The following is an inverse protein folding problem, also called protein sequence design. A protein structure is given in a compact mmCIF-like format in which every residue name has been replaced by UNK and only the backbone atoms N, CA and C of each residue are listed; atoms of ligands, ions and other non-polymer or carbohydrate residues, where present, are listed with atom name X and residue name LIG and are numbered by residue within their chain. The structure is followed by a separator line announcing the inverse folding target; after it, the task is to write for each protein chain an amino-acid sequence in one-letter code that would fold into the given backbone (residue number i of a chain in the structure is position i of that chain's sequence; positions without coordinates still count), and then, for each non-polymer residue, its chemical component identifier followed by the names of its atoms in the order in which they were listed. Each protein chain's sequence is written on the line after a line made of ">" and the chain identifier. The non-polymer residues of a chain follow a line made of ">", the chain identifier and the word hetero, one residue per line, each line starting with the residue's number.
data_IF_657229067040
#
_entry.id   IF_657229067040
#
_cell.length_a   1.000
_cell.length_b   1.000
_cell.length_c   1.000
_cell.angle_alpha   90.00
_cell.angle_beta   90.00
_cell.angle_gamma   90.00
#
_symmetry.space_group_name_H-M   'P 1'
#
loop_
_entity.id
_entity.type
_entity.pdbx_description
1 polymer ?
#
# COMPACT_ATOMS: atom_id res chain seq x y z
N UNK A 1 -31.42 21.53 -7.66
CA UNK A 1 -32.27 20.43 -6.50
C UNK A 1 -31.45 19.30 -6.99
N UNK A 2 -30.12 19.27 -5.35
CA UNK A 2 -29.32 18.18 -5.36
C UNK A 2 -30.29 17.23 -4.53
N UNK A 3 -30.97 16.35 -5.17
CA UNK A 3 -31.22 15.53 -4.09
C UNK A 3 -29.95 14.73 -4.12
N UNK A 4 -30.18 14.77 -2.30
CA UNK A 4 -28.94 13.75 -2.21
C UNK A 4 -29.42 12.34 -2.26
N UNK A 5 -28.47 11.78 -3.53
CA UNK A 5 -28.99 10.78 -3.56
C UNK A 5 -28.70 9.61 -2.66
N UNK A 6 -29.83 8.45 -2.12
CA UNK A 6 -29.81 7.72 -1.07
C UNK A 6 -28.37 6.53 -1.19
N UNK A 7 -27.52 6.68 -0.12
CA UNK A 7 -26.56 6.04 -0.47
C UNK A 7 -26.31 4.70 -1.91
N UNK A 8 -25.19 4.35 -2.43
CA UNK A 8 -26.06 3.27 -3.30
C UNK A 8 -25.10 2.50 -2.58
N UNK A 9 -25.85 1.39 -1.80
CA UNK A 9 -24.96 0.00 -1.33
C UNK A 9 -24.98 -0.74 -2.59
N UNK A 10 -23.24 -1.12 -2.31
CA UNK A 10 -22.68 -1.91 -2.89
C UNK A 10 -23.24 -2.99 -2.70
N UNK A 11 -24.20 -3.66 -3.56
CA UNK A 11 -23.99 -5.21 -3.59
C UNK A 11 -24.61 -5.91 -2.22
N UNK A 12 -25.33 -5.71 -1.23
CA UNK A 12 -25.90 -6.40 -0.28
C UNK A 12 -24.79 -6.49 0.99
N UNK A 13 -22.98 -6.63 0.73
CA UNK A 13 -22.17 -6.45 1.67
C UNK A 13 -22.67 -5.14 2.42
N UNK A 14 -22.50 -5.88 4.02
CA UNK A 14 -22.51 -4.35 5.09
C UNK A 14 -21.71 -3.34 5.05
N UNK A 15 -22.45 -2.23 4.54
CA UNK A 15 -21.39 -0.83 4.22
C UNK A 15 -21.15 -0.47 6.00
N UNK A 16 -20.77 -1.24 6.57
CA UNK A 16 -19.88 -0.88 7.67
C UNK A 16 -18.52 0.08 7.58
N UNK A 17 -18.79 1.07 8.07
CA UNK A 17 -18.12 2.46 8.42
C UNK A 17 -17.52 2.21 9.47
N UNK A 18 -16.05 1.52 9.20
CA UNK A 18 -15.68 1.57 11.00
C UNK A 18 -15.37 3.08 11.55
N UNK A 19 -15.58 3.43 12.64
CA UNK A 19 -15.16 5.30 12.93
C UNK A 19 -14.17 5.76 12.63
N UNK A 20 -13.71 6.62 11.84
CA UNK A 20 -12.99 7.23 10.96
C UNK A 20 -12.46 8.66 11.93
N UNK A 21 -10.87 9.14 12.20
CA UNK A 21 -9.99 8.31 11.30
C UNK A 21 -9.99 6.95 12.30
N UNK A 22 -9.66 5.62 11.56
CA UNK A 22 -8.77 4.29 11.74
C UNK A 22 -7.25 4.70 11.94
N UNK A 23 -6.77 4.69 12.98
CA UNK A 23 -5.64 5.09 13.69
C UNK A 23 -4.52 3.51 13.41
N UNK A 24 -5.48 2.63 12.94
CA UNK A 24 -4.19 1.26 12.71
C UNK A 24 -5.34 0.31 11.56
N UNK A 25 -4.55 -0.35 10.86
CA UNK A 25 -4.97 -0.97 9.68
C UNK A 25 -5.33 -2.28 10.41
N UNK A 26 -6.60 -2.77 10.73
CA UNK A 26 -6.88 -4.17 11.15
C UNK A 26 -7.44 -5.11 9.44
N UNK A 27 -6.61 -6.67 9.87
CA UNK A 27 -7.04 -7.08 8.80
C UNK A 27 -8.24 -8.57 9.31
N UNK A 28 -9.33 -8.71 8.27
CA UNK A 28 -10.01 -9.27 8.52
C UNK A 28 -9.59 -10.74 8.81
N UNK A 29 -10.27 -11.73 9.55
CA UNK A 29 -10.15 -12.78 9.63
C UNK A 29 -9.50 -13.99 8.48
N UNK A 30 -8.76 -14.52 8.62
CA UNK A 30 -8.83 -15.58 7.37
C UNK A 30 -9.62 -16.60 7.04
N UNK A 31 -10.36 -16.56 6.15
CA UNK A 31 -11.64 -17.81 5.70
C UNK A 31 -10.69 -19.07 5.81
N UNK A 32 -9.52 -18.90 5.03
CA UNK A 32 -8.63 -20.41 4.68
C UNK A 32 -8.46 -20.94 5.90
N UNK A 33 -8.23 -21.92 5.91
CA UNK A 33 -7.44 -22.90 7.71
C UNK A 33 -6.22 -23.46 7.04
N UNK A 34 -5.45 -23.18 8.03
CA UNK A 34 -4.11 -23.82 7.44
C UNK A 34 -3.58 -24.90 7.49
N UNK A 35 -3.66 -25.41 6.64
CA UNK A 35 -3.08 -27.15 6.09
C UNK A 35 -1.66 -27.28 7.02
N UNK A 36 -1.38 -27.80 7.67
CA UNK A 36 -0.10 -28.09 8.61
C UNK A 36 0.47 -29.04 7.84
N UNK A 37 0.03 -30.35 6.59
CA UNK A 37 0.99 -30.87 5.93
C UNK A 37 1.86 -30.21 5.13
N UNK A 38 1.26 -29.03 4.71
CA UNK A 38 2.13 -27.63 3.93
C UNK A 38 3.62 -27.30 4.83
N UNK A 39 3.64 -27.50 6.01
CA UNK A 39 4.81 -26.73 7.05
C UNK A 39 5.60 -28.06 7.07
N UNK A 40 5.55 -29.34 7.22
CA UNK A 40 6.39 -30.27 7.04
C UNK A 40 7.92 -30.16 6.70
N UNK A 41 8.12 -29.35 5.86
CA UNK A 41 9.48 -28.90 5.44
C UNK A 41 9.71 -27.35 5.57
N UNK A 42 8.93 -26.64 6.77
CA UNK A 42 9.38 -24.96 7.15
C UNK A 42 9.25 -25.20 8.81
N UNK A 43 10.34 -25.77 9.58
CA UNK A 43 10.10 -26.01 10.75
C UNK A 43 10.68 -24.92 11.16
N UNK A 44 10.14 -24.15 12.66
CA UNK A 44 11.09 -23.07 12.96
C UNK A 44 10.79 -21.96 12.32
N UNK A 45 11.71 -21.08 12.63
CA UNK A 45 11.10 -19.58 12.23
C UNK A 45 12.57 -19.39 11.44
N UNK A 46 11.88 -19.23 10.09
CA UNK A 46 12.47 -19.30 9.14
C UNK A 46 12.42 -17.22 8.57
N UNK A 47 13.87 -16.96 8.01
CA UNK A 47 13.74 -15.64 7.36
C UNK A 47 14.74 -15.50 6.12
N UNK A 48 14.07 -14.31 5.15
CA UNK A 48 14.61 -14.53 3.74
C UNK A 48 14.27 -13.20 2.92
N UNK A 49 15.13 -12.68 2.18
CA UNK A 49 14.96 -11.82 1.40
C UNK A 49 13.85 -12.70 -0.12
N UNK A 50 12.67 -12.10 -0.09
CA UNK A 50 11.73 -12.81 -1.15
C UNK A 50 11.84 -11.20 -2.51
N UNK A 51 10.87 -12.13 -3.09
CA UNK A 51 10.55 -11.35 -4.66
C UNK A 51 9.83 -10.35 -3.93
N UNK A 52 9.59 -9.06 -4.76
CA UNK A 52 8.30 -8.10 -4.65
C UNK A 52 7.56 -8.62 -6.01
N UNK A 53 7.55 -9.38 -6.58
CA UNK A 53 6.83 -9.76 -7.21
C UNK A 53 5.84 -10.73 -7.10
N UNK A 54 6.15 -11.41 -5.65
CA UNK A 54 5.34 -11.89 -5.23
C UNK A 54 4.54 -11.67 -3.67
N UNK A 55 2.99 -11.89 -4.04
CA UNK A 55 1.88 -11.58 -2.91
C UNK A 55 2.33 -13.50 -1.74
N UNK A 56 3.08 -13.17 -1.12
CA UNK A 56 3.04 -14.21 0.15
C UNK A 56 1.66 -14.28 0.67
N UNK A 57 0.83 -15.75 0.64
CA UNK A 57 0.08 -16.53 1.13
C UNK A 57 0.70 -16.47 2.55
N UNK A 58 -0.69 -15.98 3.68
CA UNK A 58 -0.68 -15.67 5.07
C UNK A 58 -0.74 -17.17 5.56
N UNK A 59 -1.13 -18.47 4.74
CA UNK A 59 -1.64 -19.83 5.48
C UNK A 59 -0.40 -20.59 5.22
N UNK A 60 0.45 -20.35 4.09
CA UNK A 60 1.63 -20.82 2.95
C UNK A 60 2.83 -20.55 3.85
N UNK A 61 3.91 -21.76 4.11
CA UNK A 61 4.72 -21.52 4.18
C UNK A 61 5.57 -20.76 2.57
N UNK A 62 6.37 -19.73 2.85
CA UNK A 62 7.22 -18.79 2.02
C UNK A 62 7.88 -19.83 0.83
N UNK A 63 7.03 -20.05 -0.68
CA UNK A 63 7.53 -20.99 -1.86
C UNK A 63 9.05 -20.39 -2.24
N UNK A 64 9.91 -20.55 -1.41
CA UNK A 64 10.97 -20.12 -1.57
C UNK A 64 12.19 -21.57 -1.77
N UNK A 65 13.15 -21.45 -3.41
CA UNK A 65 13.61 -22.68 -3.11
C UNK A 65 15.07 -22.29 -2.32
N UNK A 66 15.49 -21.58 -2.04
CA UNK A 66 16.73 -21.29 -1.55
C UNK A 66 16.32 -19.76 -0.22
N UNK A 67 16.74 -19.93 0.82
CA UNK A 67 16.81 -18.69 1.91
C UNK A 67 18.15 -17.83 1.30
N UNK A 68 17.62 -16.34 1.01
CA UNK A 68 18.31 -15.50 0.34
C UNK A 68 19.04 -14.36 2.10
N UNK A 69 20.02 -14.27 1.94
CA UNK A 69 20.18 -13.46 3.30
C UNK A 69 21.05 -12.35 2.82
N UNK A 70 21.14 -12.19 1.87
CA UNK A 70 21.71 -10.63 0.81
C UNK A 70 21.07 -10.15 -0.49
N UNK A 71 20.33 -9.04 -0.27
CA UNK A 71 19.32 -8.38 -1.67
C UNK A 71 20.50 -7.60 -2.21
N UNK A 72 20.70 -7.51 -3.45
CA UNK A 72 21.38 -6.25 -4.43
C UNK A 72 20.31 -5.77 -5.09
N UNK A 73 20.30 -4.31 -5.06
CA UNK A 73 19.66 -3.56 -5.96
C UNK A 73 20.09 -2.17 -6.77
N UNK A 74 19.85 -2.41 -7.75
CA UNK A 74 20.30 -1.26 -8.62
C UNK A 74 19.61 0.12 -8.36
N UNK A 75 20.00 1.46 -8.52
CA UNK A 75 19.47 2.64 -8.37
C UNK A 75 20.05 4.22 -8.63
N UNK A 76 19.34 4.56 -9.49
CA UNK A 76 19.93 5.83 -9.77
C UNK A 76 19.99 6.99 -8.71
N UNK A 77 20.50 8.03 -8.61
CA UNK A 77 20.29 8.85 -7.79
C UNK A 77 19.21 9.76 -7.88
N UNK A 78 18.22 10.08 -7.00
CA UNK A 78 16.50 10.25 -7.20
C UNK A 78 15.94 9.04 -7.07
N UNK A 79 16.45 8.07 -7.36
CA UNK A 79 15.24 6.83 -7.55
C UNK A 79 14.77 6.52 -6.58
N UNK A 80 13.68 5.92 -6.53
CA UNK A 80 13.28 4.93 -5.38
C UNK A 80 12.79 3.35 -5.50
N UNK A 81 13.65 2.69 -5.01
CA UNK A 81 13.76 1.41 -4.99
C UNK A 81 13.16 0.03 -3.53
N UNK A 82 12.67 -1.13 -3.88
CA UNK A 82 12.51 -1.62 -2.97
C UNK A 82 12.64 -3.19 -3.14
N UNK A 83 12.76 -3.73 -1.60
CA UNK A 83 12.70 -5.21 -1.39
C UNK A 83 12.18 -5.54 -0.18
N UNK A 84 11.75 -6.85 -0.54
CA UNK A 84 10.86 -7.45 0.38
C UNK A 84 11.31 -8.43 1.02
N UNK A 85 11.19 -8.84 2.31
CA UNK A 85 11.20 -9.72 3.20
C UNK A 85 10.06 -10.39 3.34
N UNK A 86 10.56 -11.84 4.07
CA UNK A 86 9.56 -12.54 4.59
C UNK A 86 10.05 -13.53 5.32
N UNK A 87 8.99 -13.70 6.80
CA UNK A 87 9.20 -14.58 7.66
C UNK A 87 8.16 -15.63 7.49
N UNK A 88 8.81 -16.86 7.81
CA UNK A 88 7.51 -17.96 8.01
C UNK A 88 7.63 -18.88 8.80
N UNK A 89 6.60 -19.04 10.26
CA UNK A 89 6.78 -19.82 11.35
C UNK A 89 5.91 -20.69 11.40
N UNK A 90 6.18 -22.11 11.82
CA UNK A 90 5.26 -23.06 12.47
C UNK A 90 4.49 -22.47 13.93
N UNK A 91 5.75 -21.55 14.44
CA UNK A 91 5.55 -21.24 16.17
C UNK A 91 4.80 -19.88 16.34
N UNK A 92 4.20 -19.31 17.20
CA UNK A 92 3.75 -18.00 17.59
C UNK A 92 4.68 -17.00 17.56
N UNK A 93 4.52 -15.60 17.44
CA UNK A 93 5.11 -14.46 17.51
C UNK A 93 4.32 -13.35 17.81
N UNK A 94 5.23 -13.07 19.20
CA UNK A 94 4.25 -12.22 19.66
C UNK A 94 4.55 -10.34 19.57
N UNK A 95 5.59 -9.98 18.78
CA UNK A 95 5.93 -8.69 18.72
C UNK A 95 7.05 -8.55 17.46
N UNK A 96 6.66 -9.19 16.60
CA UNK A 96 7.86 -9.42 15.55
C UNK A 96 7.53 -7.87 14.91
N UNK A 97 9.18 -7.19 15.01
CA UNK A 97 9.70 -6.09 14.48
C UNK A 97 11.23 -5.82 13.69
N UNK A 98 10.95 -5.05 12.89
CA UNK A 98 12.04 -4.59 12.31
C UNK A 98 12.80 -3.57 12.48
N UNK A 99 14.28 -3.51 12.65
CA UNK A 99 15.07 -2.64 12.75
C UNK A 99 15.57 -2.43 11.78
N UNK A 100 15.92 -1.08 11.01
CA UNK A 100 16.99 -0.34 9.89
C UNK A 100 17.59 0.61 10.48
N UNK A 101 19.12 0.70 10.01
CA UNK A 101 19.80 2.00 9.81
C UNK A 101 20.19 2.47 8.53
N UNK A 102 20.68 3.50 8.37
CA UNK A 102 20.92 4.51 7.20
C UNK A 102 22.03 3.52 6.74
N UNK A 103 22.04 3.50 5.43
CA UNK A 103 22.72 2.68 4.32
C UNK A 103 24.61 3.44 4.44
N UNK A 104 25.32 2.97 4.62
CA UNK A 104 26.56 3.22 4.37
C UNK A 104 27.66 2.86 3.71
N UNK A 105 28.22 3.43 2.55
CA UNK A 105 29.43 3.08 1.62
C UNK A 105 30.76 2.94 2.85
N UNK A 106 31.12 1.41 2.49
CA UNK A 106 32.02 0.42 3.17
C UNK A 106 33.31 1.37 3.05
N UNK A 107 34.16 2.24 4.07
CA UNK A 107 35.65 2.68 3.91
C UNK A 107 35.13 4.10 3.38
N UNK A 108 34.16 4.71 3.52
CA UNK A 108 33.90 6.18 3.08
C UNK A 108 32.78 6.88 4.19
N UNK A 109 32.37 8.19 4.36
CA UNK A 109 32.00 8.61 5.06
C UNK A 109 30.97 8.83 4.76
N UNK A 110 30.40 9.05 3.31
CA UNK A 110 28.86 8.78 2.56
C UNK A 110 27.89 7.97 3.13
N UNK A 111 26.57 8.29 3.66
CA UNK A 111 25.43 7.55 3.89
C UNK A 111 24.54 7.65 3.29
N UNK A 112 23.25 6.96 3.13
CA UNK A 112 21.72 7.44 2.79
C UNK A 112 21.09 7.34 4.48
N UNK A 113 20.98 8.67 5.09
CA UNK A 113 20.47 8.71 6.28
C UNK A 113 18.82 7.80 6.41
N UNK A 114 18.78 7.51 7.59
CA UNK A 114 17.40 6.60 7.69
C UNK A 114 16.32 7.25 7.53
N UNK A 115 16.07 8.51 7.37
CA UNK A 115 14.69 9.09 6.68
C UNK A 115 14.53 8.93 5.72
N UNK A 116 15.46 8.59 4.88
CA UNK A 116 15.03 8.11 3.38
C UNK A 116 14.63 6.84 3.13
N UNK A 117 14.43 5.86 4.22
CA UNK A 117 14.24 4.66 4.27
C UNK A 117 12.85 4.58 4.91
N UNK A 118 11.80 3.46 3.85
CA UNK A 118 10.61 3.78 4.38
C UNK A 118 10.30 1.87 5.06
N UNK A 119 9.98 1.53 6.18
CA UNK A 119 9.90 -0.12 6.57
C UNK A 119 8.47 -0.32 6.90
N UNK A 120 7.82 -1.45 6.35
CA UNK A 120 6.69 -1.50 7.20
C UNK A 120 5.93 -3.00 6.92
N UNK A 121 5.03 -3.35 7.14
CA UNK A 121 4.50 -4.92 7.19
C UNK A 121 3.60 -5.02 6.12
N UNK A 122 3.79 -6.11 5.21
CA UNK A 122 2.48 -6.17 3.62
C UNK A 122 1.64 -6.62 4.15
N UNK A 123 0.80 -6.06 4.42
CA UNK A 123 -0.77 -6.37 5.13
C UNK A 123 -1.70 -7.22 4.42
N UNK A 124 -2.74 -8.20 4.84
CA UNK A 124 -3.58 -8.81 3.84
C UNK A 124 -4.99 -8.13 4.06
N UNK A 125 -5.40 -7.72 2.81
CA UNK A 125 -7.04 -7.62 2.69
C UNK A 125 -7.74 -8.45 2.04
N UNK A 126 -9.44 -8.68 2.37
CA UNK A 126 -9.71 -9.44 1.96
C UNK A 126 -10.91 -9.05 0.30
N UNK A 127 -10.31 -10.26 -0.37
CA UNK A 127 -11.00 -10.18 -1.68
C UNK A 127 -11.85 -11.58 -2.19
N UNK A 128 -12.81 -10.60 -2.69
CA UNK A 128 -13.72 -11.42 -3.86
C UNK A 128 -14.07 -11.50 -5.19
N UNK A 129 -12.72 -10.61 -5.98
CA UNK A 129 -12.68 -10.48 -7.06
C UNK A 129 -13.36 -11.46 -8.10
N UNK A 130 -13.03 -12.75 -8.08
CA UNK A 130 -13.03 -14.36 -8.42
C UNK A 130 -14.31 -14.85 -8.11
N UNK A 131 -15.08 -15.34 -8.98
CA UNK A 131 -16.34 -16.35 -8.52
C UNK A 131 -15.55 -17.53 -8.39
N UNK A 132 -15.63 -18.56 -7.58
CA UNK A 132 -15.28 -19.93 -7.69
C UNK A 132 -14.64 -21.01 -8.93
N UNK A 133 -15.59 -20.33 -10.31
CA UNK A 133 -15.27 -21.36 -11.47
C UNK A 133 -13.99 -19.92 -12.04
N UNK A 134 -13.13 -19.26 -11.53
CA UNK A 134 -11.83 -18.26 -11.83
C UNK A 134 -12.18 -16.95 -12.81
N UNK A 135 -13.82 -16.73 -13.17
CA UNK A 135 -14.43 -15.75 -13.78
C UNK A 135 -14.50 -14.23 -12.93
N UNK A 136 -13.75 -13.55 -12.93
CA UNK A 136 -14.03 -12.18 -12.11
C UNK A 136 -14.67 -10.56 -13.45
N UNK A 137 -14.71 -10.19 -12.51
CA UNK A 137 -14.78 -8.78 -12.95
C UNK A 137 -15.41 -8.21 -12.16
N UNK A 138 -15.51 -6.49 -12.76
CA UNK A 138 -16.24 -5.00 -11.85
C UNK A 138 -17.58 -5.59 -11.95
N UNK A 139 -18.48 -4.63 -11.50
CA UNK A 139 -19.60 -4.89 -11.07
C UNK A 139 -20.65 -5.56 -10.38
N UNK A 140 -21.67 -5.60 -10.06
CA UNK A 140 -23.25 -5.86 -9.25
C UNK A 140 -22.53 -7.62 -9.19
N UNK A 141 -22.48 -8.03 -7.85
CA UNK A 141 -22.38 -9.89 -7.56
C UNK A 141 -23.65 -9.46 -6.73
N UNK A 142 -24.66 -10.17 -7.06
CA UNK A 142 -26.10 -10.55 -6.46
C UNK A 142 -25.80 -11.53 -5.75
N UNK A 143 -24.85 -12.77 -5.93
CA UNK A 143 -24.78 -14.18 -5.06
C UNK A 143 -23.16 -13.89 -4.20
N UNK A 144 -23.59 -13.92 -3.25
CA UNK A 144 -22.59 -13.49 -2.18
C UNK A 144 -21.54 -14.98 -2.19
N UNK A 145 -22.55 -15.95 -2.37
CA UNK A 145 -22.19 -17.67 -2.36
C UNK A 145 -21.01 -18.02 -3.30
N UNK A 146 -21.06 -17.22 -4.49
CA UNK A 146 -20.59 -17.70 -5.31
C UNK A 146 -18.89 -17.10 -5.97
N UNK A 147 -18.60 -16.35 -4.47
CA UNK A 147 -17.13 -15.59 -4.64
C UNK A 147 -16.19 -16.44 -3.81
N UNK A 148 -14.77 -16.05 -4.45
CA UNK A 148 -13.68 -16.27 -4.22
C UNK A 148 -13.16 -15.46 -2.79
N UNK A 149 -13.84 -15.94 -1.33
CA UNK A 149 -12.94 -14.97 -0.17
C UNK A 149 -11.56 -15.43 0.19
N UNK A 150 -10.76 -14.66 0.02
CA UNK A 150 -8.94 -14.73 0.52
C UNK A 150 -8.90 -13.64 0.82
N UNK A 151 -7.40 -13.90 1.32
CA UNK A 151 -6.99 -12.84 2.06
C UNK A 151 -5.40 -12.92 0.86
N UNK A 152 -5.57 -11.46 0.50
CA UNK A 152 -4.26 -11.26 -0.72
C UNK A 152 -3.29 -10.17 0.34
N UNK A 153 -2.21 -10.62 0.21
CA UNK A 153 -1.11 -9.31 0.04
C UNK A 153 -1.41 -8.33 -0.24
N UNK A 154 -1.12 -7.01 0.09
CA UNK A 154 -1.18 -5.57 -0.72
C UNK A 154 -1.02 -4.66 -0.10
N UNK A 155 -1.61 -3.68 1.11
CA UNK A 155 -0.92 -2.61 1.27
C UNK A 155 0.30 -2.81 2.26
N UNK A 156 1.06 -1.69 2.27
CA UNK A 156 2.05 -1.75 3.70
C UNK A 156 2.12 -0.71 4.32
N UNK A 157 2.12 -1.32 5.26
CA UNK A 157 1.75 -0.57 6.42
C UNK A 157 2.88 -0.45 7.26
N UNK A 158 3.42 0.91 7.42
CA UNK A 158 4.29 1.77 8.04
C UNK A 158 4.06 2.35 9.30
N UNK A 159 2.77 2.21 9.58
CA UNK A 159 2.57 3.47 11.16
C UNK A 159 2.65 1.41 11.94
N UNK A 160 2.18 0.72 11.67
CA UNK A 160 2.18 -0.81 12.57
C UNK A 160 3.75 -0.73 13.16
N UNK A 161 4.17 -0.77 14.58
CA UNK A 161 5.36 -0.79 14.76
C UNK A 161 5.93 -2.37 15.41
N UNK A 162 4.72 -2.97 15.58
CA UNK A 162 4.79 -4.44 15.52
C UNK A 162 3.61 -5.52 15.19
N UNK A 163 3.87 -6.68 14.68
CA UNK A 163 2.82 -7.74 14.74
C UNK A 163 2.98 -8.57 15.06
N UNK A 164 1.41 -8.98 15.79
CA UNK A 164 1.70 -10.60 16.51
C UNK A 164 1.32 -11.79 15.33
N UNK A 165 1.77 -12.87 15.14
CA UNK A 165 1.39 -13.73 14.00
C UNK A 165 1.12 -15.37 14.63
N UNK A 166 0.23 -15.71 14.45
CA UNK A 166 0.17 -16.79 14.65
C UNK A 166 0.75 -18.01 14.54
N UNK A 167 0.84 -19.41 15.36
CA UNK A 167 1.76 -20.58 14.34
C UNK A 167 1.38 -20.21 12.89
N UNK A 168 2.07 -21.22 12.42
CA UNK A 168 1.88 -21.54 10.84
C UNK A 168 1.32 -20.08 10.04
N UNK A 169 2.19 -19.15 10.06
CA UNK A 169 2.05 -18.27 9.24
C UNK A 169 3.45 -17.58 8.84
N UNK A 170 3.11 -17.43 7.52
CA UNK A 170 4.13 -16.17 6.43
C UNK A 170 3.66 -14.95 6.86
N UNK A 171 4.10 -13.75 6.74
CA UNK A 171 4.34 -12.22 7.19
C UNK A 171 5.28 -11.60 5.73
N UNK A 172 4.79 -11.14 4.88
CA UNK A 172 5.87 -10.24 4.28
C UNK A 172 6.18 -8.46 5.12
N UNK A 173 7.38 -8.54 4.27
CA UNK A 173 7.84 -6.82 5.23
C UNK A 173 8.60 -6.30 4.01
N UNK A 174 8.55 -4.71 4.11
CA UNK A 174 8.59 -3.95 2.66
C UNK A 174 9.94 -3.18 3.25
N UNK A 175 10.83 -3.02 2.43
CA UNK A 175 11.68 -2.16 3.14
C UNK A 175 11.98 -0.96 1.21
N UNK A 176 11.61 0.42 1.54
CA UNK A 176 11.59 1.14 0.12
C UNK A 176 12.73 2.20 0.34
N UNK A 177 13.77 2.28 -0.18
CA UNK A 177 15.08 3.23 -0.38
C UNK A 177 14.54 4.50 -1.18
N UNK A 178 14.54 5.89 -0.57
CA UNK A 178 14.18 6.75 -1.67
C UNK A 178 16.12 7.54 -1.97
N UNK A 179 16.53 7.22 -2.67
CA UNK A 179 18.08 7.12 -3.16
C UNK A 179 18.34 8.62 -3.22
N UNK A 180 19.25 9.71 -2.46
CA UNK A 180 18.71 11.26 -2.45
C UNK A 180 19.58 11.81 -4.15
N UNK A 181 19.41 12.81 -4.52
CA UNK A 181 19.82 13.19 -5.73
C UNK A 181 21.15 13.44 -6.19
N UNK A 182 21.62 13.92 -4.94
CA UNK A 182 22.81 14.40 -4.31
C UNK A 182 24.03 12.91 -3.93
N UNK A 183 23.63 12.04 -4.08
CA UNK A 183 24.00 10.48 -3.28
C UNK A 183 25.49 10.22 -4.04
N UNK A 184 26.57 9.85 -3.25
CA UNK A 184 27.54 9.73 -4.21
C UNK A 184 27.82 8.37 -4.60
N UNK A 185 27.96 8.35 -6.02
CA UNK A 185 27.61 6.56 -6.52
C UNK A 185 29.30 5.59 -5.70
N UNK A 186 27.97 4.27 -5.82
CA UNK A 186 28.55 3.80 -5.13
C UNK A 186 27.81 2.42 -4.50
N UNK A 187 28.56 1.15 -3.56
CA UNK A 187 27.47 0.68 -2.75
C UNK A 187 27.46 0.94 -1.43
N UNK A 188 26.49 1.12 -1.08
CA UNK A 188 25.66 1.10 0.25
C UNK A 188 25.04 -0.08 0.91
N UNK A 189 25.33 0.01 2.07
CA UNK A 189 24.87 -1.16 2.94
C UNK A 189 24.23 -1.49 4.17
N UNK A 190 23.32 -1.75 4.85
CA UNK A 190 22.91 -1.98 5.56
C UNK A 190 22.49 -3.43 6.42
N UNK A 191 21.99 -3.71 7.80
CA UNK A 191 21.53 -5.06 8.08
C UNK A 191 19.95 -4.57 8.25
N UNK A 192 19.12 -5.19 7.62
CA UNK A 192 17.61 -5.60 8.22
C UNK A 192 17.65 -6.39 9.60
N UNK A 193 17.22 -6.06 10.58
CA UNK A 193 17.03 -7.18 11.78
C UNK A 193 16.01 -7.33 12.14
N UNK A 194 15.24 -8.10 11.80
CA UNK A 194 14.02 -8.79 12.60
C UNK A 194 13.96 -9.56 13.69
N UNK A 195 13.06 -8.85 14.54
CA UNK A 195 12.90 -9.57 15.74
C UNK A 195 11.60 -9.98 16.73
N UNK A 196 11.14 -10.85 17.27
CA UNK A 196 10.69 -11.03 18.10
C UNK A 196 10.23 -11.13 19.32
N UNK A 197 9.62 -9.85 19.75
CA UNK A 197 10.10 -8.29 20.95
C UNK A 197 11.58 -7.99 21.14
N UNK A 198 12.25 -8.59 21.73
CA UNK A 198 13.65 -8.36 22.39
C UNK A 198 14.32 -9.19 21.51
N UNK A 199 13.97 -10.36 21.55
CA UNK A 199 15.06 -11.69 20.60
C UNK A 199 15.37 -10.88 19.13
N UNK A 200 16.32 -11.31 18.92
CA UNK A 200 16.70 -11.07 17.19
C UNK A 200 16.08 -12.86 16.74
N UNK A 201 15.36 -12.45 16.01
CA UNK A 201 15.49 -13.61 14.87
C UNK A 201 16.45 -14.09 13.41
N UNK A 202 16.55 -12.74 13.12
CA UNK A 202 18.30 -12.96 12.46
C UNK A 202 17.96 -11.07 11.80
N UNK A 203 19.26 -11.61 10.45
CA UNK A 203 19.41 -10.20 9.82
C UNK A 203 19.56 -10.59 8.38
N UNK A 204 19.14 -9.35 7.62
CA UNK A 204 19.14 -9.70 5.99
C UNK A 204 20.16 -8.09 6.00
N UNK A 205 20.88 -8.56 5.18
CA UNK A 205 21.62 -7.57 4.12
C UNK A 205 21.23 -7.00 3.19
N UNK A 206 20.77 -5.47 2.92
CA UNK A 206 20.73 -5.15 2.12
C UNK A 206 21.50 -4.12 1.22
N UNK A 207 21.77 -4.48 0.10
CA UNK A 207 22.91 -3.45 -0.87
C UNK A 207 22.35 -2.59 -1.89
N UNK A 208 22.41 -1.54 -1.72
CA UNK A 208 22.26 -1.16 -2.71
C UNK A 208 23.19 0.15 -3.86
N UNK A 209 23.06 -0.53 -4.77
CA UNK A 209 24.48 0.29 -5.59
C UNK A 209 23.95 1.19 -6.47
N UNK A 210 24.14 2.20 -6.00
CA UNK A 210 23.83 3.71 -6.74
C UNK A 210 24.73 4.38 -7.78
N UNK A 211 24.18 4.00 -8.64
CA UNK A 211 24.72 4.73 -10.15
C UNK A 211 25.07 6.31 -10.59
N UNK A 212 26.01 6.66 -11.37
CA UNK A 212 26.54 7.82 -11.27
C UNK A 212 24.98 8.64 -12.11
N UNK A 213 24.37 8.03 -13.17
CA UNK A 213 22.79 8.44 -13.12
C UNK A 213 22.19 9.34 -12.29
N UNK A 214 21.21 10.00 -12.60
CA UNK A 214 20.18 10.97 -11.92
C UNK A 214 19.09 10.88 -12.43
N UNK A 215 17.85 10.60 -11.87
CA UNK A 215 16.72 10.43 -12.70
C UNK A 215 16.33 12.12 -12.38
N UNK A 216 15.86 12.97 -13.35
CA UNK A 216 15.31 13.89 -13.57
C UNK A 216 14.44 14.08 -12.26
N UNK A 217 14.12 15.80 -11.85
CA UNK A 217 13.18 15.43 -10.85
C UNK A 217 11.23 15.19 -11.69
N UNK A 218 10.59 14.99 -10.79
CA UNK A 218 9.04 14.42 -11.14
C UNK A 218 8.59 14.98 -11.77
N UNK A 219 8.61 16.10 -11.61
CA UNK A 219 8.19 17.48 -12.41
C UNK A 219 8.20 17.96 -14.01
N UNK A 220 10.03 17.39 -13.79
CA UNK A 220 10.28 17.13 -15.65
C UNK A 220 9.76 15.74 -15.88
N UNK A 221 9.28 14.89 -16.04
CA UNK A 221 9.22 13.53 -15.97
C UNK A 221 8.15 13.37 -17.28
N UNK A 222 8.69 13.10 -18.47
CA UNK A 222 7.50 13.06 -19.70
C UNK A 222 6.64 12.13 -19.90
N UNK A 223 7.24 10.56 -18.74
CA UNK A 223 5.75 10.27 -18.20
C UNK A 223 4.27 10.68 -18.04
N UNK A 224 3.24 10.75 -18.87
CA UNK A 224 1.82 11.01 -17.90
C UNK A 224 1.34 9.85 -17.10
N UNK A 225 1.27 10.51 -15.52
CA UNK A 225 0.75 9.98 -14.80
C UNK A 225 -0.34 10.66 -14.20
N UNK A 226 -1.60 9.58 -14.90
CA UNK A 226 -3.41 9.62 -14.04
C UNK A 226 -3.83 9.02 -13.21
N UNK A 227 -3.48 9.63 -12.14
CA UNK A 227 -4.30 8.38 -10.90
C UNK A 227 -5.16 9.28 -10.74
N UNK A 228 -6.76 8.78 -11.08
CA UNK A 228 -7.93 9.53 -10.46
C UNK A 228 -8.39 9.75 -8.88
N UNK A 229 -8.31 11.13 -8.27
CA UNK A 229 -8.70 11.09 -7.13
C UNK A 229 -10.07 11.33 -6.73
N UNK A 230 -10.36 11.11 -5.63
CA UNK A 230 -11.27 11.00 -4.87
C UNK A 230 -11.69 11.88 -3.58
N UNK A 231 -11.66 13.46 -3.33
CA UNK A 231 -11.42 14.28 -2.42
C UNK A 231 -12.82 14.10 -1.77
N UNK A 232 -13.70 13.27 -1.85
CA UNK A 232 -15.22 13.07 -1.07
C UNK A 232 -14.05 11.74 -0.16
N UNK A 233 -13.51 10.74 -0.32
CA UNK A 233 -13.47 9.89 0.66
C UNK A 233 -12.31 10.57 1.42
N UNK A 234 -11.55 11.48 1.12
CA UNK A 234 -10.80 12.07 2.00
C UNK A 234 -11.68 12.62 3.45
N UNK A 235 -12.87 14.01 2.36
CA UNK A 235 -13.44 14.48 3.27
C UNK A 235 -14.53 13.58 4.49
N UNK A 236 -14.80 12.19 3.81
CA UNK A 236 -15.12 10.94 5.07
C UNK A 236 -14.70 10.68 5.95
N UNK A 237 -13.33 9.84 5.30
CA UNK A 237 -12.15 9.68 6.37
C UNK A 237 -11.73 10.37 7.65
N UNK A 238 -11.95 11.44 7.21
CA UNK A 238 -11.03 12.33 8.02
C UNK A 238 -12.46 13.53 8.97
N UNK A 239 -13.65 12.80 8.03
CA UNK A 239 -14.72 13.68 8.92
C UNK A 239 -14.70 15.14 8.98
N UNK A 240 -14.42 15.72 7.63
CA UNK A 240 -14.30 17.57 7.34
C UNK A 240 -15.16 17.64 6.64
N UNK A 241 -15.78 18.48 6.74
CA UNK A 241 -16.83 19.11 5.46
C UNK A 241 -15.63 19.51 4.01
N UNK A 242 -16.59 18.99 3.11
CA UNK A 242 -16.17 18.82 1.73
C UNK A 242 -15.59 20.68 1.15
N UNK A 243 -14.65 20.71 0.83
CA UNK A 243 -13.87 22.19 0.26
C UNK A 243 -13.77 22.58 1.31
N UNK A 244 -14.08 22.63 2.74
CA UNK A 244 -13.59 23.82 3.53
C UNK A 244 -11.67 23.59 3.83
N UNK A 245 -11.60 24.69 4.18
CA UNK A 245 -9.86 24.93 4.47
C UNK A 245 -9.27 23.74 5.45
N UNK A 246 -10.05 22.95 6.12
CA UNK A 246 -9.45 21.93 6.99
C UNK A 246 -9.49 20.41 5.91
N UNK A 247 -10.57 20.43 5.01
CA UNK A 247 -10.10 19.66 3.50
C UNK A 247 -9.33 19.13 2.94
N UNK A 248 -8.81 20.75 2.28
CA UNK A 248 -7.48 21.06 1.53
C UNK A 248 -6.19 20.77 2.68
N UNK A 249 -6.72 21.03 3.62
CA UNK A 249 -4.84 20.36 4.72
C UNK A 249 -5.09 19.19 4.59
N UNK A 250 -6.10 18.40 4.88
CA UNK A 250 -5.86 16.92 4.92
C UNK A 250 -5.89 15.89 3.11
N UNK A 251 -5.80 17.07 2.71
CA UNK A 251 -5.78 16.50 1.18
C UNK A 251 -4.53 16.59 0.61
N UNK A 252 -3.46 17.44 1.50
CA UNK A 252 -2.18 18.10 0.84
C UNK A 252 -1.21 17.35 0.79
N UNK A 253 -1.12 16.55 2.14
CA UNK A 253 -0.45 14.72 2.08
C UNK A 253 -0.37 13.79 0.81
N UNK A 254 -1.31 13.86 0.58
CA UNK A 254 -1.91 12.63 -0.95
C UNK A 254 -1.56 13.60 -2.45
N UNK A 255 -1.49 14.62 -2.47
CA UNK A 255 -1.69 15.45 -3.49
C UNK A 255 0.33 15.64 -3.56
N UNK A 256 0.75 15.98 -2.40
CA UNK A 256 2.23 15.85 -2.44
C UNK A 256 2.82 14.53 -3.22
N UNK A 257 1.95 13.67 -2.41
CA UNK A 257 2.73 11.88 -2.77
C UNK A 257 2.73 11.91 -4.04
N UNK A 258 1.50 12.08 -4.78
CA UNK A 258 1.11 12.14 -6.26
C UNK A 258 1.96 12.88 -7.21
N UNK A 259 2.42 13.64 -6.41
CA UNK A 259 3.63 15.38 -7.29
C UNK A 259 4.78 14.34 -6.92
N UNK A 260 4.89 13.67 -6.02
CA UNK A 260 6.54 13.02 -6.23
C UNK A 260 6.62 11.93 -6.73
N UNK A 261 4.90 11.26 -7.51
CA UNK A 261 5.20 10.08 -7.93
C UNK A 261 4.96 10.76 -9.62
N UNK A 262 5.40 11.89 -10.26
CA UNK A 262 5.39 12.64 -11.44
C UNK A 262 3.84 12.72 -11.50
N UNK A 263 2.86 13.05 -10.97
CA UNK A 263 1.34 13.15 -10.99
C UNK A 263 1.37 14.81 -11.24
N UNK A 264 0.69 15.02 -12.67
CA UNK A 264 0.73 16.38 -13.03
C UNK A 264 -0.61 16.73 -13.19
N UNK A 265 -1.54 15.79 -13.34
CA UNK A 265 -3.20 15.56 -13.35
C UNK A 265 -4.40 16.14 -12.36
N UNK A 266 -5.28 17.04 -12.42
CA UNK A 266 -5.90 17.06 -11.12
C UNK A 266 -7.19 16.47 -11.63
N UNK A 267 -7.93 15.37 -11.32
CA UNK A 267 -9.07 14.65 -11.92
C UNK A 267 -10.52 15.38 -11.25
N UNK A 268 -11.14 16.60 -11.70
CA UNK A 268 -11.67 17.04 -11.64
C UNK A 268 -13.58 16.57 -12.49
N UNK A 269 -14.42 15.88 -11.37
CA UNK A 269 -15.46 15.31 -12.21
C UNK A 269 -17.01 16.50 -12.39
N UNK A 270 -17.12 16.33 -13.75
CA UNK A 270 -18.45 17.77 -14.07
C UNK A 270 -19.59 16.99 -13.49
N UNK A 271 -19.73 15.71 -13.73
CA UNK A 271 -21.14 14.86 -13.61
C UNK A 271 -21.36 14.15 -12.53
N UNK A 272 -22.48 14.54 -11.73
CA UNK A 272 -22.62 13.91 -10.74
C UNK A 272 -22.64 11.88 -11.22
N UNK A 273 -22.01 11.41 -9.87
CA UNK A 273 -21.82 9.95 -10.04
C UNK A 273 -21.23 9.53 -11.09
N UNK A 274 -19.84 10.26 -11.73
CA UNK A 274 -19.70 9.73 -13.01
C UNK A 274 -18.86 8.08 -13.48
N UNK A 275 -18.79 7.83 -12.24
CA UNK A 275 -18.43 5.80 -12.48
C UNK A 275 -19.54 4.84 -12.11
N UNK A 276 -20.83 5.59 -12.27
CA UNK A 276 -22.12 4.55 -11.91
C UNK A 276 -21.95 3.69 -10.46
N UNK A 277 -21.14 4.21 -9.10
CA UNK A 277 -21.40 3.36 -7.90
C UNK A 277 -20.34 2.25 -8.00
N UNK A 278 -19.47 2.54 -8.79
CA UNK A 278 -17.91 1.93 -8.62
C UNK A 278 -16.99 1.89 -7.67
N UNK A 279 -17.23 3.23 -7.40
CA UNK A 279 -16.61 4.10 -5.80
C UNK A 279 -17.56 4.25 -4.62
N UNK A 280 -17.46 3.42 -3.45
CA UNK A 280 -17.50 3.82 -2.37
C UNK A 280 -18.55 5.14 -2.15
N UNK A 281 -17.68 5.75 -2.19
CA UNK A 281 -17.96 7.29 -1.49
C UNK A 281 -18.73 7.59 -2.74
N UNK A 282 -19.68 8.57 -2.56
CA UNK A 282 -20.35 9.03 -3.95
C UNK A 282 -19.67 9.89 -4.57
N UNK A 283 -19.17 10.12 -5.68
CA UNK A 283 -18.39 11.12 -6.10
C UNK A 283 -19.82 12.43 -6.72
N UNK A 284 -19.20 13.35 -6.16
CA UNK A 284 -20.36 14.46 -6.61
C UNK A 284 -20.06 15.21 -7.68
N UNK A 285 -20.50 16.04 -8.52
CA UNK A 285 -20.24 16.80 -9.45
C UNK A 285 -19.54 17.96 -8.74
N UNK A 286 -18.24 18.60 -9.23
CA UNK A 286 -17.38 19.59 -8.54
C UNK A 286 -17.80 21.24 -9.86
N UNK A 287 -18.76 20.82 -10.06
CA UNK A 287 -19.16 21.91 -11.19
C UNK A 287 -20.52 21.96 -11.10
N UNK A 288 -21.11 22.62 -9.84
CA UNK A 288 -22.34 23.11 -10.10
C UNK A 288 -23.31 23.83 -11.48
N UNK A 289 -24.31 23.02 -11.44
CA UNK A 289 -25.31 22.97 -12.85
C UNK A 289 -26.61 23.68 -12.73
N UNK A 290 -26.56 25.13 -13.35
CA UNK A 290 -28.19 25.98 -13.26
C UNK A 290 -28.53 25.75 -14.64
N UNK A 291 -29.36 25.66 -14.80
CA UNK A 291 -30.67 25.84 -15.78
C UNK A 291 -31.14 27.12 -15.66
N UNK A 292 -31.21 28.50 -16.33
CA UNK A 292 -31.89 29.67 -16.12
C UNK A 292 -33.25 29.43 -16.90
N UNK A 293 -34.19 30.09 -16.45
CA UNK A 293 -35.10 30.36 -16.79
C UNK A 293 -35.54 30.29 -18.41
N UNK A 294 -34.47 31.24 -19.14
CA UNK A 294 -34.51 31.25 -20.56
C UNK A 294 -33.91 29.79 -21.25
N UNK A 295 -33.81 28.64 -20.35
CA UNK A 295 -33.01 27.56 -20.81
C UNK A 295 -31.75 27.49 -21.10
N UNK A 296 -30.92 28.62 -20.99
CA UNK A 296 -29.72 28.15 -21.53
C UNK A 296 -29.08 27.98 -19.72
N UNK A 297 -28.02 27.39 -19.96
CA UNK A 297 -26.91 26.72 -18.50
C UNK A 297 -26.22 27.58 -18.00
N UNK A 298 -25.84 27.81 -16.79
CA UNK A 298 -24.73 28.24 -16.08
C UNK A 298 -23.84 27.32 -15.36
N UNK A 299 -22.75 27.29 -15.54
CA UNK A 299 -21.38 26.62 -14.76
C UNK A 299 -21.25 27.21 -14.25
N UNK A 300 -21.13 27.22 -12.88
CA UNK A 300 -20.48 27.49 -11.75
C UNK A 300 -19.24 26.24 -11.17
N UNK A 301 -17.89 26.96 -11.27
CA UNK A 301 -16.19 26.32 -11.11
C UNK A 301 -15.99 26.73 -9.61
N UNK A 302 -16.61 27.62 -8.58
CA UNK A 302 -16.11 28.47 -7.46
C UNK A 302 -16.25 27.15 -6.20
#
# INVERSE_FOLDING_TARGET
>A
FAQQAEGITHSGLPTHQPPFPVVSYQELPNPVSVDASKWKGAKGINLSWGSTDVRYKKEEPAPLSRVQQVIDLKAWRGERVAAQWVVWTDQPLQELKVEIGSLKQKGKESEIDRSHILSGFVRYVMTDELNPDGRGGCGHRPDASQFDSTLVADPIDHLAPSLSLPAYSTQGGWVRVWVPADAKPGVYTTEVTVKNASEELGKLTLRVHVDSRQLPAPEDWAFHLDLWQNPFAIARYYGVQPWSKEHFEKMRPYMEMYRDAGGKVITASIIHKPWNGQTYDPFETMVTWMKKADGTWFFDYT
#
